data_IF_429305087825
#
_entry.id   IF_429305087825
#
_cell.length_a   1.000
_cell.length_b   1.000
_cell.length_c   1.000
_cell.angle_alpha   90.00
_cell.angle_beta   90.00
_cell.angle_gamma   90.00
#
_symmetry.space_group_name_H-M   'P 1'
#
loop_
_entity.id
_entity.type
_entity.pdbx_description
1 polymer ?
#
# COMPACT_ATOMS: atom_id res chain seq x y z
N UNK A 1 6.19 -10.64 -1.16
CA UNK A 1 5.88 -10.90 -2.23
C UNK A 1 7.21 -10.47 -3.42
N UNK A 2 7.81 -11.36 -3.96
CA UNK A 2 9.28 -11.00 -4.82
C UNK A 2 8.43 -10.33 -6.00
N UNK A 3 8.70 -8.64 -6.02
CA UNK A 3 8.71 -8.25 -7.15
C UNK A 3 9.55 -8.57 -8.09
N UNK A 4 9.12 -8.59 -9.63
CA UNK A 4 10.12 -8.85 -10.39
C UNK A 4 9.22 -7.79 -12.15
N UNK A 5 10.02 -7.43 -12.67
CA UNK A 5 9.58 -6.54 -14.18
C UNK A 5 8.31 -7.44 -14.86
N UNK A 6 7.32 -6.77 -14.99
CA UNK A 6 5.78 -7.37 -15.61
C UNK A 6 6.19 -7.54 -17.12
N UNK A 7 7.75 -6.88 -17.54
CA UNK A 7 7.82 -6.80 -18.77
C UNK A 7 8.39 -8.16 -19.35
N UNK A 8 8.54 -8.57 -20.71
CA UNK A 8 8.97 -9.58 -21.47
C UNK A 8 10.17 -10.27 -20.88
N UNK A 9 10.73 -11.46 -20.59
CA UNK A 9 12.40 -11.45 -20.12
C UNK A 9 13.05 -11.79 -21.38
N UNK A 10 14.13 -10.91 -21.62
CA UNK A 10 15.01 -11.67 -23.09
C UNK A 10 15.08 -12.64 -22.93
N UNK A 11 15.21 -14.21 -21.76
CA UNK A 11 15.72 -15.66 -21.89
C UNK A 11 14.25 -15.70 -20.75
N UNK A 12 13.50 -16.80 -21.05
CA UNK A 12 11.88 -17.00 -20.71
C UNK A 12 11.99 -18.75 -20.32
N UNK A 13 12.18 -19.05 -18.86
CA UNK A 13 11.47 -20.58 -18.55
C UNK A 13 12.58 -21.39 -19.41
N UNK A 14 13.93 -20.93 -18.51
CA UNK A 14 15.38 -21.99 -18.93
C UNK A 14 15.08 -23.27 -17.71
N UNK A 15 15.42 -23.89 -17.56
CA UNK A 15 15.32 -25.23 -16.39
C UNK A 15 16.68 -25.05 -15.70
N UNK A 16 16.70 -25.02 -14.78
CA UNK A 16 18.27 -24.75 -13.91
C UNK A 16 18.62 -26.20 -13.57
N UNK A 17 18.34 -27.54 -13.93
CA UNK A 17 18.62 -28.86 -13.82
C UNK A 17 19.58 -28.53 -15.30
N UNK A 18 19.72 -27.80 -16.15
CA UNK A 18 20.65 -27.74 -17.60
C UNK A 18 21.02 -26.46 -17.48
N UNK A 19 21.52 -25.84 -16.29
CA UNK A 19 22.01 -24.64 -16.26
C UNK A 19 22.99 -24.48 -15.02
N UNK A 20 24.71 -24.17 -15.67
CA UNK A 20 25.68 -24.19 -14.65
C UNK A 20 25.01 -22.08 -14.20
N UNK A 21 23.72 -22.23 -13.36
CA UNK A 21 23.91 -20.81 -12.35
C UNK A 21 24.94 -19.91 -12.04
N UNK A 22 25.93 -20.14 -11.65
CA UNK A 22 27.16 -19.16 -11.74
C UNK A 22 27.39 -18.73 -13.18
N UNK A 23 27.96 -19.69 -13.92
CA UNK A 23 27.68 -19.18 -15.13
C UNK A 23 26.90 -18.29 -16.02
N UNK A 24 25.78 -18.46 -16.02
CA UNK A 24 24.83 -18.08 -16.83
C UNK A 24 24.95 -16.43 -15.80
N UNK A 25 24.37 -16.20 -14.91
CA UNK A 25 25.10 -15.11 -14.32
C UNK A 25 25.90 -13.93 -14.71
N UNK A 26 27.26 -14.89 -14.89
CA UNK A 26 28.63 -14.00 -15.05
C UNK A 26 28.37 -14.06 -16.95
N UNK A 27 27.59 -14.48 -17.96
CA UNK A 27 27.42 -14.03 -18.93
C UNK A 27 26.06 -13.27 -18.83
N UNK A 28 24.84 -13.64 -18.13
CA UNK A 28 24.58 -11.81 -18.51
C UNK A 28 24.93 -10.75 -17.87
N UNK A 29 25.45 -10.55 -17.30
CA UNK A 29 26.05 -9.60 -16.16
C UNK A 29 27.15 -9.09 -17.39
N UNK A 30 27.26 -9.81 -18.78
CA UNK A 30 28.80 -9.35 -19.18
C UNK A 30 28.08 -8.90 -20.41
N UNK A 31 26.85 -9.56 -20.90
CA UNK A 31 25.51 -8.91 -22.27
C UNK A 31 25.06 -8.09 -21.87
N UNK A 32 24.24 -7.98 -20.94
CA UNK A 32 23.29 -6.99 -20.19
C UNK A 32 23.69 -5.50 -19.94
N UNK A 33 24.21 -5.79 -19.32
CA UNK A 33 25.35 -4.43 -18.19
C UNK A 33 24.66 -4.44 -17.29
N UNK A 34 23.08 -5.10 -17.49
CA UNK A 34 22.19 -4.56 -15.84
C UNK A 34 20.95 -5.08 -16.01
N UNK A 35 20.72 -6.03 -14.84
CA UNK A 35 19.27 -6.84 -14.97
C UNK A 35 19.06 -7.76 -13.84
N UNK A 36 18.26 -8.64 -14.17
CA UNK A 36 17.88 -9.46 -13.36
C UNK A 36 17.28 -10.78 -13.29
N UNK A 37 18.00 -11.53 -12.73
CA UNK A 37 17.79 -13.09 -12.99
C UNK A 37 16.39 -13.86 -12.14
N UNK A 38 15.56 -13.95 -12.20
CA UNK A 38 14.02 -14.45 -11.61
C UNK A 38 14.71 -16.29 -11.55
N UNK A 39 14.41 -16.74 -9.89
CA UNK A 39 14.39 -18.54 -10.08
C UNK A 39 13.03 -18.36 -9.51
N UNK A 40 12.20 -19.16 -10.04
CA UNK A 40 10.43 -19.69 -9.40
C UNK A 40 11.05 -21.72 -9.48
N UNK A 41 10.37 -21.60 -8.32
CA UNK A 41 10.10 -23.00 -8.23
C UNK A 41 8.97 -23.54 -7.40
N UNK A 42 8.60 -24.79 -6.93
CA UNK A 42 7.45 -25.43 -6.45
C UNK A 42 7.27 -24.99 -5.13
N UNK A 43 8.21 -24.66 -4.18
CA UNK A 43 8.15 -24.14 -2.58
C UNK A 43 9.06 -22.70 -2.22
N UNK A 44 9.90 -22.25 -3.18
CA UNK A 44 10.93 -21.72 -3.41
C UNK A 44 10.77 -20.76 -4.60
N UNK A 45 10.88 -19.44 -4.04
CA UNK A 45 11.06 -17.96 -5.18
C UNK A 45 12.48 -17.08 -4.87
N UNK A 46 13.08 -17.15 -6.07
CA UNK A 46 14.19 -16.08 -5.90
C UNK A 46 14.75 -15.13 -7.05
N UNK A 47 15.22 -13.83 -6.52
CA UNK A 47 15.85 -13.15 -7.60
C UNK A 47 17.39 -12.40 -7.94
N UNK A 48 18.37 -12.16 -8.01
CA UNK A 48 19.29 -11.77 -8.22
C UNK A 48 19.45 -10.98 -9.14
N UNK A 49 19.69 -9.43 -9.03
CA UNK A 49 19.98 -7.76 -9.37
C UNK A 49 21.54 -7.94 -9.69
N UNK A 50 21.54 -7.41 -10.62
CA UNK A 50 23.43 -7.08 -11.14
C UNK A 50 23.09 -5.85 -12.12
N UNK A 51 24.30 -4.87 -11.93
CA UNK A 51 24.82 -4.77 -12.66
C UNK A 51 26.34 -5.02 -13.46
N UNK A 52 27.41 -4.46 -14.50
CA UNK A 52 28.48 -4.22 -15.10
C UNK A 52 29.36 -5.03 -14.20
N UNK A 53 29.24 -4.64 -12.88
CA UNK A 53 30.68 -4.66 -12.16
C UNK A 53 30.46 -5.68 -11.15
N UNK A 54 28.85 -5.89 -10.62
CA UNK A 54 28.94 -6.53 -9.30
C UNK A 54 27.33 -7.29 -9.02
N UNK A 55 27.14 -8.08 -8.20
CA UNK A 55 25.44 -8.25 -8.08
C UNK A 55 25.01 -7.48 -7.08
N UNK A 56 23.93 -6.90 -6.72
CA UNK A 56 23.42 -5.68 -6.01
C UNK A 56 22.88 -5.93 -5.39
N UNK A 57 22.11 -6.93 -5.46
CA UNK A 57 21.35 -7.26 -4.27
C UNK A 57 20.48 -8.55 -4.65
N UNK A 58 20.43 -9.57 -3.85
CA UNK A 58 19.34 -10.98 -4.13
C UNK A 58 18.25 -10.73 -3.19
N UNK A 59 17.34 -11.52 -3.18
CA UNK A 59 16.04 -12.34 -2.16
C UNK A 59 15.86 -13.83 -2.96
N UNK A 60 16.09 -14.63 -1.59
CA UNK A 60 15.12 -15.65 -1.65
C UNK A 60 14.41 -15.53 -0.57
N UNK A 61 13.25 -16.53 -1.00
CA UNK A 61 11.64 -16.56 0.10
C UNK A 61 11.66 -18.31 -0.22
N UNK A 62 11.29 -19.31 0.70
CA UNK A 62 10.77 -20.08 1.03
C UNK A 62 9.91 -19.91 2.05
N UNK A 63 9.09 -20.89 2.19
CA UNK A 63 7.85 -20.67 3.43
C UNK A 63 8.46 -20.15 4.83
N UNK A 64 7.95 -18.95 5.00
CA UNK A 64 8.08 -18.71 6.40
C UNK A 64 9.67 -17.68 6.16
N UNK A 65 10.33 -17.80 5.90
CA UNK A 65 11.96 -17.42 5.42
C UNK A 65 11.72 -16.70 3.96
N UNK A 66 12.33 -15.48 4.42
CA UNK A 66 12.89 -14.61 3.58
C UNK A 66 14.49 -14.13 3.67
N UNK A 67 15.52 -14.26 3.01
CA UNK A 67 16.92 -13.63 3.12
C UNK A 67 17.23 -12.95 2.20
N UNK A 68 17.84 -12.25 2.32
CA UNK A 68 18.22 -10.82 0.89
C UNK A 68 19.90 -10.63 0.87
N UNK A 69 20.17 -10.04 0.02
CA UNK A 69 21.53 -10.22 -0.48
C UNK A 69 22.59 -11.06 -0.49
N UNK A 70 23.99 -11.41 -0.17
CA UNK A 70 24.70 -11.88 -0.99
C UNK A 70 24.27 -13.63 -0.33
N UNK A 71 23.86 -13.80 1.33
CA UNK A 71 23.22 -14.95 1.88
C UNK A 71 22.04 -15.27 0.74
N UNK A 72 20.94 -14.54 0.39
CA UNK A 72 20.23 -15.30 -0.75
C UNK A 72 20.60 -15.68 -1.81
N UNK A 73 21.79 -14.81 -2.63
CA UNK A 73 22.57 -15.39 -3.61
C UNK A 73 22.80 -16.76 -3.40
N UNK A 74 23.59 -16.81 -2.16
CA UNK A 74 24.48 -18.14 -1.98
C UNK A 74 23.51 -18.79 -1.98
N UNK A 75 22.46 -18.77 -1.29
CA UNK A 75 21.14 -20.06 -1.27
C UNK A 75 20.65 -20.41 -2.78
N UNK A 76 20.36 -19.34 -3.68
CA UNK A 76 19.72 -19.89 -4.95
C UNK A 76 21.10 -20.48 -6.06
N UNK A 77 22.45 -19.93 -5.81
CA UNK A 77 23.22 -21.19 -6.38
C UNK A 77 23.53 -22.40 -5.77
N UNK A 78 23.46 -22.49 -4.30
CA UNK A 78 23.49 -24.10 -4.15
C UNK A 78 22.11 -24.81 -4.24
N UNK A 79 21.09 -24.14 -4.02
CA UNK A 79 19.61 -25.00 -4.15
C UNK A 79 19.36 -25.22 -5.85
N UNK A 80 20.03 -24.16 -6.89
CA UNK A 80 19.24 -24.09 -8.48
C UNK A 80 19.77 -25.85 -9.46
N UNK A 81 20.97 -26.11 -8.83
CA UNK A 81 21.11 -27.21 -9.64
C UNK A 81 20.70 -28.48 -8.87
N UNK A 82 19.83 -28.47 -7.93
CA UNK A 82 19.52 -29.37 -7.01
C UNK A 82 17.82 -29.24 -7.09
N UNK A 83 17.10 -28.16 -7.52
CA UNK A 83 15.76 -27.77 -7.40
C UNK A 83 15.75 -27.22 -8.84
N UNK A 84 14.48 -28.23 -9.72
CA UNK A 84 13.96 -27.84 -11.03
C UNK A 84 13.14 -26.52 -10.79
N UNK A 85 13.91 -25.27 -10.85
CA UNK A 85 13.71 -23.54 -10.66
C UNK A 85 13.39 -23.45 -12.68
N UNK A 86 12.62 -22.66 -13.15
CA UNK A 86 12.06 -22.22 -14.11
C UNK A 86 12.60 -20.71 -14.02
N UNK A 87 13.68 -20.02 -14.78
CA UNK A 87 14.97 -19.27 -14.52
C UNK A 87 14.32 -18.40 -15.66
N UNK A 88 13.80 -16.83 -15.72
CA UNK A 88 13.84 -16.18 -16.73
C UNK A 88 14.78 -14.83 -16.45
N UNK A 89 15.53 -14.27 -17.39
CA UNK A 89 16.45 -12.84 -17.27
C UNK A 89 15.95 -11.99 -17.54
N UNK A 90 15.99 -10.74 -17.07
CA UNK A 90 15.08 -9.80 -17.44
C UNK A 90 16.49 -8.36 -17.70
N UNK A 91 16.18 -7.81 -18.91
CA UNK A 91 17.09 -6.68 -19.07
C UNK A 91 16.44 -5.73 -18.12
N UNK A 92 17.25 -4.75 -17.33
CA UNK A 92 16.55 -3.57 -16.90
C UNK A 92 17.60 -2.60 -17.04
N UNK A 93 17.15 -1.18 -17.30
CA UNK A 93 18.06 -0.02 -17.42
C UNK A 93 19.15 0.11 -16.49
N UNK A 94 20.28 0.81 -16.84
CA UNK A 94 21.08 0.86 -15.34
C UNK A 94 20.97 2.29 -14.67
N UNK A 95 19.96 3.03 -15.18
CA UNK A 95 19.39 4.15 -14.40
C UNK A 95 18.26 3.48 -13.56
N UNK A 96 17.72 2.26 -13.99
CA UNK A 96 16.72 1.92 -12.63
C UNK A 96 17.14 1.02 -12.09
N UNK A 97 18.19 -0.28 -12.23
CA UNK A 97 18.74 -1.12 -11.90
C UNK A 97 19.09 -1.16 -10.12
N UNK A 98 19.62 -0.01 -9.77
CA UNK A 98 19.56 0.22 -7.82
C UNK A 98 18.77 0.55 -7.63
N UNK A 99 17.41 1.14 -8.10
CA UNK A 99 16.09 0.90 -7.49
C UNK A 99 15.67 -0.31 -7.65
N UNK A 100 15.36 -0.83 -8.99
CA UNK A 100 15.00 -2.26 -8.74
C UNK A 100 15.72 -2.79 -7.59
N UNK A 101 16.85 -2.91 -7.08
CA UNK A 101 17.82 -3.90 -5.90
C UNK A 101 17.02 -3.25 -4.66
N UNK A 102 16.56 -2.18 -4.92
CA UNK A 102 15.74 -1.71 -3.29
C UNK A 102 14.26 -2.01 -3.42
N UNK A 103 13.59 -2.57 -4.52
CA UNK A 103 12.36 -2.76 -4.30
C UNK A 103 12.39 -3.92 -2.74
N UNK A 104 12.65 -5.20 -2.79
CA UNK A 104 12.87 -6.12 -1.89
C UNK A 104 12.48 -5.07 -0.24
N UNK A 105 13.57 -4.19 0.30
CA UNK A 105 13.13 -3.36 1.02
C UNK A 105 11.92 -2.32 1.52
N UNK A 106 11.24 -2.36 0.08
CA UNK A 106 9.95 -1.88 0.56
C UNK A 106 8.81 -2.08 1.45
N UNK A 107 8.34 -1.07 1.99
CA UNK A 107 6.63 -1.39 2.75
C UNK A 107 5.80 -0.88 1.98
N UNK A 108 4.82 -1.43 2.53
CA UNK A 108 3.23 -0.75 2.02
C UNK A 108 2.79 0.17 2.82
N UNK A 109 2.59 1.33 1.84
CA UNK A 109 1.61 2.12 2.19
C UNK A 109 0.23 2.52 2.12
N UNK A 110 0.03 1.51 0.81
CA UNK A 110 -1.89 1.80 0.64
C UNK A 110 -1.81 0.07 0.19
N UNK A 111 -3.04 -0.50 0.36
CA UNK A 111 -3.07 -1.76 0.06
C UNK A 111 -4.21 -1.67 -0.49
N UNK A 112 -4.28 -2.85 -1.59
CA UNK A 112 -6.12 -3.17 -1.99
C UNK A 112 -7.06 -2.01 -2.47
N UNK A 113 -6.11 -0.47 -2.68
CA UNK A 113 -6.96 0.16 -3.63
C UNK A 113 -7.75 -0.02 -4.98
N UNK A 114 -9.12 -0.04 -4.84
CA UNK A 114 -9.92 -0.09 -6.57
C UNK A 114 -10.06 1.09 -7.14
N UNK A 115 -10.26 0.86 -8.15
CA UNK A 115 -10.88 1.85 -9.05
C UNK A 115 -12.17 2.35 -8.63
N UNK A 116 -13.15 1.55 -8.18
CA UNK A 116 -14.51 1.97 -7.65
C UNK A 116 -14.21 2.93 -6.66
N UNK A 117 -12.96 3.43 -6.20
CA UNK A 117 -12.46 4.58 -4.91
C UNK A 117 -11.63 5.32 -5.03
N UNK A 118 -10.59 5.05 -6.00
CA UNK A 118 -9.42 5.67 -6.04
C UNK A 118 -9.18 5.82 -7.92
N UNK A 119 -9.00 7.03 -8.76
CA UNK A 119 -8.43 6.66 -10.18
C UNK A 119 -6.95 6.84 -10.08
N UNK A 120 -6.31 5.93 -11.09
CA UNK A 120 -5.09 5.84 -11.02
C UNK A 120 -4.44 6.70 -10.99
N UNK A 121 -4.82 8.00 -12.11
CA UNK A 121 -4.07 9.73 -12.32
C UNK A 121 -4.32 10.55 -10.70
N UNK A 122 -5.32 10.63 -9.78
CA UNK A 122 -5.52 11.39 -8.83
C UNK A 122 -4.62 10.40 -7.88
N UNK A 123 -4.63 8.93 -7.74
CA UNK A 123 -3.17 8.32 -7.05
C UNK A 123 -1.94 8.51 -7.31
N UNK A 124 -1.56 8.85 -8.69
CA UNK A 124 -0.19 9.30 -9.06
C UNK A 124 -0.02 11.23 -8.48
N UNK A 125 -0.86 12.14 -9.03
CA UNK A 125 -0.94 13.27 -8.75
C UNK A 125 -0.61 13.06 -7.51
N UNK A 126 -1.16 12.21 -6.27
CA UNK A 126 -0.90 12.36 -4.76
C UNK A 126 0.21 12.08 -4.20
N UNK A 127 1.02 10.63 -5.04
CA UNK A 127 2.43 10.65 -4.93
C UNK A 127 3.36 11.14 -5.53
N UNK A 128 2.98 12.16 -6.49
CA UNK A 128 4.26 13.42 -6.71
C UNK A 128 3.87 13.94 -5.83
N UNK A 129 2.81 14.82 -5.49
CA UNK A 129 2.69 15.33 -4.13
C UNK A 129 3.44 15.20 -2.21
N UNK A 130 3.67 13.96 -2.58
CA UNK A 130 4.01 13.58 -1.31
C UNK A 130 5.19 13.24 -1.72
N UNK A 131 5.94 13.13 -2.77
CA UNK A 131 7.79 13.18 -3.10
C UNK A 131 7.99 11.29 -2.82
N UNK A 132 6.90 10.72 -3.02
CA UNK A 132 6.96 9.17 -3.09
C UNK A 132 8.54 9.14 -3.52
N UNK A 133 9.64 8.13 -3.05
CA UNK A 133 10.60 6.98 -3.13
C UNK A 133 9.75 5.86 -3.38
N UNK A 134 9.19 4.97 -4.45
CA UNK A 134 8.74 3.77 -4.13
C UNK A 134 7.80 3.29 -5.53
N UNK A 135 7.01 2.56 -5.45
CA UNK A 135 6.38 2.34 -6.22
C UNK A 135 5.01 2.33 -6.49
N UNK A 136 4.18 2.23 -7.54
CA UNK A 136 2.74 1.86 -7.58
C UNK A 136 2.44 0.17 -8.35
N UNK A 137 2.17 -0.72 -7.60
CA UNK A 137 1.71 -1.67 -8.41
C UNK A 137 0.16 -1.49 -8.83
N UNK A 138 0.44 -1.96 -10.21
CA UNK A 138 -1.09 -1.89 -10.53
C UNK A 138 -1.75 -3.03 -10.79
N UNK A 139 -2.69 -4.05 -10.73
CA UNK A 139 -3.03 -5.19 -11.02
C UNK A 139 -4.80 -5.01 -11.47
N UNK A 140 -4.85 -5.37 -12.86
CA UNK A 140 -6.28 -5.33 -13.81
C UNK A 140 -6.54 -6.48 -14.22
N UNK A 141 -7.63 -6.63 -14.63
CA UNK A 141 -8.72 -7.83 -14.91
C UNK A 141 -8.11 -9.37 -13.86
N UNK A 142 -8.10 -9.04 -12.46
CA UNK A 142 -7.75 -9.96 -11.78
C UNK A 142 -6.46 -10.22 -12.26
N UNK A 143 -5.57 -9.20 -11.99
CA UNK A 143 -3.96 -9.25 -11.99
C UNK A 143 -3.53 -10.16 -13.87
N UNK A 144 -4.21 -10.46 -14.88
CA UNK A 144 -3.82 -10.62 -15.93
C UNK A 144 -3.30 -9.77 -16.47
N UNK A 145 -3.10 -8.45 -16.46
CA UNK A 145 -3.02 -7.42 -16.81
C UNK A 145 -2.82 -6.36 -16.19
N UNK A 146 -1.16 -5.50 -16.02
CA UNK A 146 -0.70 -4.47 -14.55
C UNK A 146 0.45 -4.13 -15.43
N UNK A 147 0.99 -3.38 -14.43
CA UNK A 147 2.10 -2.33 -14.60
C UNK A 147 2.53 -2.15 -13.02
N UNK A 148 4.27 -1.39 -13.10
CA UNK A 148 4.66 -0.91 -11.89
C UNK A 148 4.66 0.43 -12.36
N UNK A 149 4.53 1.46 -11.36
CA UNK A 149 4.65 2.71 -11.88
C UNK A 149 6.03 2.86 -10.86
N UNK A 150 7.37 3.37 -11.11
CA UNK A 150 8.45 3.82 -9.90
C UNK A 150 8.46 5.60 -9.88
N UNK A 151 8.76 5.49 -8.47
CA UNK A 151 8.68 6.91 -8.08
C UNK A 151 10.09 7.32 -7.39
N UNK A 152 10.90 8.35 -7.29
CA UNK A 152 11.82 8.64 -7.20
C UNK A 152 12.07 10.11 -6.47
N UNK A 153 11.47 10.34 -4.99
CA UNK A 153 11.31 11.82 -4.92
C UNK A 153 9.83 12.15 -5.18
N UNK A 154 9.00 11.44 -6.11
CA UNK A 154 7.35 12.43 -6.56
C UNK A 154 7.82 12.47 -7.82
N UNK A 155 8.88 12.15 -8.85
CA UNK A 155 9.25 11.90 -9.89
C UNK A 155 9.10 10.40 -11.06
N UNK A 156 8.42 10.28 -11.51
CA UNK A 156 8.50 9.25 -12.19
C UNK A 156 9.52 8.68 -13.18
N UNK A 157 10.13 8.01 -12.30
CA UNK A 157 11.74 7.36 -12.58
C UNK A 157 11.65 6.26 -14.11
N UNK A 158 10.55 5.73 -14.13
CA UNK A 158 10.14 4.40 -14.80
C UNK A 158 8.68 3.91 -14.60
N UNK A 159 8.36 2.84 -15.20
CA UNK A 159 7.84 1.91 -15.48
C UNK A 159 7.58 0.27 -15.99
N UNK A 160 7.48 -0.50 -15.38
CA UNK A 160 6.90 -1.90 -16.15
C UNK A 160 5.98 -2.51 -16.33
N UNK A 161 5.69 -2.76 -17.59
CA UNK A 161 4.27 -2.76 -17.78
C UNK A 161 4.16 -4.88 -18.43
N UNK A 162 2.85 -5.11 -18.13
CA UNK A 162 2.70 -6.82 -19.15
C UNK A 162 2.78 -6.60 -20.53
N UNK A 163 2.50 -5.34 -21.24
CA UNK A 163 2.02 -5.82 -22.37
C UNK A 163 3.72 -4.88 -23.09
N UNK A 164 4.64 -4.11 -22.32
CA UNK A 164 5.67 -4.02 -23.04
C UNK A 164 7.31 -4.90 -22.85
N UNK A 165 7.96 -3.96 -23.85
CA UNK A 165 9.54 -4.81 -24.46
C UNK A 165 10.56 -4.80 -23.25
N UNK A 166 10.73 -4.09 -22.07
CA UNK A 166 11.97 -3.96 -21.15
C UNK A 166 12.74 -2.72 -21.53
N UNK A 167 12.18 -1.88 -22.87
CA UNK A 167 12.76 -0.47 -22.77
C UNK A 167 12.53 0.76 -22.47
N UNK A 168 13.65 0.90 -21.86
CA UNK A 168 13.25 2.86 -20.70
C UNK A 168 12.04 3.64 -21.32
N UNK A 169 10.21 3.17 -21.43
CA UNK A 169 9.61 3.83 -21.86
C UNK A 169 8.70 3.50 -20.91
N UNK A 170 9.07 4.30 -19.67
CA UNK A 170 8.05 5.10 -19.15
C UNK A 170 7.49 6.28 -20.19
N UNK A 171 7.55 5.83 -21.08
CA UNK A 171 6.69 6.61 -22.05
C UNK A 171 5.35 6.88 -21.45
N UNK A 172 5.16 8.17 -21.62
CA UNK A 172 3.89 9.13 -21.04
C UNK A 172 2.90 8.16 -21.91
N UNK A 173 3.04 7.50 -22.89
CA UNK A 173 2.50 6.74 -23.91
C UNK A 173 1.66 5.33 -23.13
N UNK A 174 2.24 4.19 -22.68
CA UNK A 174 2.57 3.37 -21.74
C UNK A 174 1.92 3.75 -20.34
N UNK A 175 2.34 4.96 -19.61
CA UNK A 175 1.38 4.86 -18.57
C UNK A 175 0.59 5.67 -18.98
N UNK A 176 -0.32 6.24 -19.56
CA UNK A 176 -1.60 6.99 -20.45
C UNK A 176 -2.10 5.42 -20.56
N UNK A 177 -1.68 4.04 -21.22
CA UNK A 177 -2.20 3.32 -21.79
C UNK A 177 -2.70 2.21 -20.38
N UNK A 178 -1.52 2.48 -19.46
CA UNK A 178 -2.15 1.95 -18.06
C UNK A 178 -3.12 2.42 -17.14
N UNK A 179 -3.05 3.86 -16.93
CA UNK A 179 -4.40 4.51 -16.34
C UNK A 179 -5.32 4.13 -17.65
N UNK A 180 -5.36 4.46 -18.46
CA UNK A 180 -7.19 4.36 -19.76
C UNK A 180 -7.47 2.57 -19.46
N UNK A 181 -6.60 2.13 -19.32
CA UNK A 181 -6.78 -0.08 -18.84
C UNK A 181 -7.64 -0.25 -17.21
N UNK A 182 -6.74 0.66 -16.59
CA UNK A 182 -7.45 0.38 -15.03
C UNK A 182 -8.25 1.32 -14.82
N UNK A 183 -9.27 2.57 -15.81
CA UNK A 183 -10.37 2.92 -16.19
C UNK A 183 -11.61 2.49 -16.60
N UNK A 184 -11.38 1.66 -17.47
CA UNK A 184 -12.05 0.73 -18.32
C UNK A 184 -12.13 -0.70 -17.63
N UNK A 185 -11.62 -0.84 -17.49
CA UNK A 185 -11.65 -2.59 -16.70
C UNK A 185 -11.78 -2.89 -15.32
N UNK A 186 -11.08 -1.52 -14.60
CA UNK A 186 -11.13 -1.75 -13.22
C UNK A 186 -9.61 -2.56 -12.73
N UNK A 187 -9.15 -1.65 -11.81
CA UNK A 187 -7.96 -2.16 -11.32
C UNK A 187 -7.97 -2.05 -9.69
N UNK A 188 -6.65 -2.94 -9.06
CA UNK A 188 -6.16 -3.45 -7.93
C UNK A 188 -4.96 -2.24 -8.10
N UNK A 189 -4.42 -1.28 -7.03
CA UNK A 189 -3.64 -0.79 -6.79
C UNK A 189 -3.06 -1.06 -5.34
N UNK A 190 -1.64 -0.87 -5.36
CA UNK A 190 -0.96 -1.66 -4.16
C UNK A 190 0.55 0.05 -4.05
N UNK A 191 0.48 0.75 -3.10
CA UNK A 191 1.39 1.57 -2.79
C UNK A 191 2.99 1.18 -1.87
N UNK A 192 3.63 1.43 -2.51
CA UNK A 192 5.06 0.66 -1.81
C UNK A 192 5.97 1.75 -1.62
N UNK A 193 6.42 2.02 -0.25
CA UNK A 193 7.38 3.03 -0.41
C UNK A 193 8.67 2.21 0.15
N UNK A 194 9.91 2.84 -0.85
CA UNK A 194 11.43 2.61 -0.44
C UNK A 194 11.81 3.29 0.75
N UNK A 195 12.49 2.58 1.79
CA UNK A 195 13.00 3.73 2.66
C UNK A 195 14.41 4.11 2.79
N UNK A 196 14.89 5.59 3.05
CA UNK A 196 15.76 6.04 2.77
C UNK A 196 17.17 5.82 3.12
N UNK A 197 17.08 5.00 4.41
CA UNK A 197 18.25 4.78 5.10
C UNK A 197 18.00 3.33 5.62
N UNK A 198 19.26 2.36 6.14
CA UNK A 198 18.96 1.07 6.42
C UNK A 198 18.95 1.83 8.10
N UNK A 199 18.24 2.49 8.67
CA UNK A 199 18.21 3.26 9.98
C UNK A 199 16.40 2.80 9.72
N UNK A 200 16.11 3.29 9.06
CA UNK A 200 14.30 2.70 8.98
C UNK A 200 13.99 1.25 8.54
N UNK A 201 14.81 0.22 8.01
CA UNK A 201 15.22 -1.11 7.99
C UNK A 201 15.00 -1.47 9.57
N UNK A 202 15.58 -1.23 10.05
CA UNK A 202 15.52 -1.51 12.13
C UNK A 202 14.07 -1.38 12.96
N UNK A 203 13.26 -0.56 11.93
CA UNK A 203 11.88 -0.58 12.30
C UNK A 203 11.03 -1.40 12.03
N UNK A 204 11.61 -2.72 12.47
CA UNK A 204 10.22 -4.06 12.16
C UNK A 204 9.07 -3.22 12.65
N UNK A 205 7.95 -4.14 12.33
CA UNK A 205 6.74 -4.12 13.23
C UNK A 205 6.69 -3.74 14.61
N UNK A 206 6.53 -2.73 15.03
CA UNK A 206 6.60 -2.39 16.53
C UNK A 206 7.62 -1.59 17.15
N UNK A 207 7.09 -0.29 17.14
CA UNK A 207 6.91 0.72 17.47
C UNK A 207 5.84 0.46 18.87
N UNK A 208 6.29 -0.04 20.35
CA UNK A 208 5.22 -0.04 21.24
C UNK A 208 4.21 1.26 21.18
N UNK A 209 3.02 1.02 21.35
CA UNK A 209 2.46 2.77 21.57
C UNK A 209 3.06 3.49 22.46
N UNK A 210 3.27 4.19 22.33
CA UNK A 210 3.43 5.35 22.80
C UNK A 210 2.14 5.78 23.83
N UNK A 211 2.53 4.95 24.99
CA UNK A 211 1.69 5.39 26.14
C UNK A 211 1.63 6.53 26.49
N UNK A 212 1.12 7.81 26.30
CA UNK A 212 1.17 9.21 26.86
C UNK A 212 0.62 10.14 26.35
N UNK A 213 -0.52 9.66 26.43
CA UNK A 213 -1.80 11.72 26.25
C UNK A 213 -3.26 10.97 26.04
N UNK A 214 -4.00 10.78 26.94
CA UNK A 214 -5.31 10.06 26.97
C UNK A 214 -6.10 10.07 25.44
N UNK A 215 -5.97 8.42 24.95
CA UNK A 215 -6.26 7.74 23.41
C UNK A 215 -7.66 8.37 23.55
N UNK A 216 -8.39 8.68 23.13
CA UNK A 216 -9.68 8.96 22.77
C UNK A 216 -10.42 8.03 21.63
N UNK A 217 -9.04 7.89 20.91
CA UNK A 217 -9.89 6.49 19.51
C UNK A 217 -10.73 5.29 20.29
N UNK A 218 -10.70 4.43 21.41
CA UNK A 218 -11.52 4.13 22.10
C UNK A 218 -12.98 4.65 22.45
N UNK A 219 -13.39 5.95 23.05
CA UNK A 219 -14.40 6.56 23.04
C UNK A 219 -14.84 6.74 21.90
N UNK A 220 -14.13 7.27 20.75
CA UNK A 220 -14.52 7.48 19.08
C UNK A 220 -15.23 5.98 18.35
N UNK A 221 -14.93 4.81 18.57
CA UNK A 221 -14.43 3.65 18.25
C UNK A 221 -16.35 2.95 18.80
N UNK A 222 -16.47 3.30 20.13
CA UNK A 222 -17.86 3.26 20.56
C UNK A 222 -18.81 4.20 19.83
N UNK A 223 -18.88 5.40 19.79
CA UNK A 223 -19.72 6.13 19.33
C UNK A 223 -20.39 5.80 17.88
N UNK A 224 -19.31 5.57 17.34
CA UNK A 224 -19.16 4.80 15.92
C UNK A 224 -20.12 3.72 15.53
N UNK A 225 -19.57 2.57 17.12
CA UNK A 225 -20.12 1.60 16.61
C UNK A 225 -21.60 1.61 17.65
N UNK A 226 -22.15 2.21 18.29
CA UNK A 226 -23.54 2.45 18.90
C UNK A 226 -24.24 2.99 17.87
N UNK A 227 -23.47 4.38 16.80
CA UNK A 227 -24.65 4.80 15.51
C UNK A 227 -24.91 3.74 14.37
N UNK A 228 -23.71 2.84 14.52
CA UNK A 228 -23.66 1.83 13.16
C UNK A 228 -24.43 0.76 13.67
N UNK A 229 -25.10 0.40 15.34
CA UNK A 229 -25.88 -0.28 15.46
C UNK A 229 -27.15 -0.12 15.41
N UNK A 230 -27.60 1.68 15.41
CA UNK A 230 -29.12 1.99 15.19
C UNK A 230 -29.11 1.70 13.79
N UNK A 231 -28.47 2.43 12.92
CA UNK A 231 -28.31 2.25 11.52
C UNK A 231 -28.99 0.60 10.99
N UNK A 232 -28.02 -0.23 11.85
CA UNK A 232 -28.18 -1.73 11.48
C UNK A 232 -29.90 -2.50 12.17
N UNK A 233 -30.16 -1.47 13.31
CA UNK A 233 -31.55 -1.80 13.36
C UNK A 233 -32.82 -1.15 12.71
N UNK A 234 -32.78 -0.39 11.80
CA UNK A 234 -33.11 0.07 11.42
C UNK A 234 -33.66 -0.02 9.66
N UNK A 235 -35.13 -0.85 9.72
CA UNK A 235 -35.49 -1.35 8.31
C UNK A 235 -35.67 -0.64 6.84
N UNK A 236 -35.23 0.99 7.38
CA UNK A 236 -34.58 1.78 5.77
C UNK A 236 -33.51 1.44 5.38
N UNK A 237 -32.45 1.22 6.09
CA UNK A 237 -31.42 1.57 5.53
C UNK A 237 -30.79 0.07 5.44
N UNK A 238 -30.47 -0.27 3.82
CA UNK A 238 -30.08 -1.21 3.18
C UNK A 238 -28.25 -1.25 2.71
N UNK A 239 -27.75 0.07 3.14
CA UNK A 239 -26.25 -0.07 3.14
C UNK A 239 -25.69 0.07 3.59
N UNK A 240 -24.10 -0.03 3.16
CA UNK A 240 -23.12 -0.52 4.64
C UNK A 240 -22.93 0.72 5.20
N UNK A 241 -22.63 0.66 6.71
CA UNK A 241 -22.50 1.97 7.30
C UNK A 241 -21.12 2.46 7.18
N UNK A 242 -20.05 1.93 7.01
CA UNK A 242 -18.80 2.06 7.11
C UNK A 242 -18.30 3.00 5.54
N UNK A 243 -19.21 2.60 4.26
CA UNK A 243 -19.70 2.98 3.34
C UNK A 243 -19.78 4.32 3.03
N UNK A 244 -21.55 4.76 4.25
CA UNK A 244 -21.85 6.08 4.04
C UNK A 244 -21.33 7.16 5.12
N UNK A 245 -20.28 6.36 6.32
CA UNK A 245 -19.66 7.00 6.96
C UNK A 245 -18.79 7.87 6.32
N UNK A 246 -17.81 7.24 5.38
CA UNK A 246 -16.62 7.59 4.89
C UNK A 246 -17.39 7.92 3.67
N UNK A 247 -18.32 8.16 2.86
CA UNK A 247 -18.83 9.45 1.97
C UNK A 247 -19.26 10.59 3.51
N UNK A 248 -19.59 10.49 4.20
CA UNK A 248 -19.43 12.10 4.58
C UNK A 248 -18.44 12.59 5.03
N UNK A 249 -17.60 11.77 5.58
CA UNK A 249 -16.04 12.04 5.78
C UNK A 249 -15.20 13.03 4.70
N UNK A 250 -15.90 12.26 3.36
CA UNK A 250 -15.36 13.08 1.76
C UNK A 250 -16.22 14.00 1.85
N UNK A 251 -17.47 14.36 2.29
CA UNK A 251 -17.65 15.59 2.29
C UNK A 251 -17.28 16.95 2.92
N UNK A 252 -16.82 16.66 4.31
CA UNK A 252 -16.28 17.04 5.26
C UNK A 252 -14.68 17.77 5.56
N UNK A 253 -14.12 16.61 4.05
CA UNK A 253 -12.47 16.46 4.31
C UNK A 253 -11.94 18.13 3.87
N UNK A 254 -12.67 19.08 3.12
CA UNK A 254 -12.34 19.97 2.91
C UNK A 254 -12.04 20.99 4.32
N UNK A 255 -13.34 20.90 5.69
CA UNK A 255 -12.86 21.30 6.56
C UNK A 255 -12.26 20.46 7.59
N UNK A 256 -12.08 19.41 7.60
CA UNK A 256 -11.53 18.53 8.33
C UNK A 256 -10.82 17.58 7.54
N UNK A 257 -9.30 18.00 6.96
CA UNK A 257 -8.17 17.52 6.59
C UNK A 257 -7.69 15.70 6.56
N UNK A 258 -8.30 15.87 8.23
CA UNK A 258 -7.93 14.31 8.80
C UNK A 258 -8.65 13.22 8.55
N UNK A 259 -10.36 14.00 8.38
CA UNK A 259 -11.22 12.93 8.15
C UNK A 259 -11.04 12.71 6.66
N UNK A 260 -9.91 13.15 5.92
CA UNK A 260 -10.18 12.78 4.45
C UNK A 260 -9.65 11.03 4.04
N UNK A 261 -10.62 10.17 3.78
CA UNK A 261 -9.95 8.78 4.14
C UNK A 261 -9.07 8.66 3.23
N UNK A 262 -8.62 9.80 2.35
CA UNK A 262 -7.46 9.01 1.38
C UNK A 262 -6.40 10.00 2.34
N UNK A 263 -6.01 11.02 3.17
CA UNK A 263 -5.00 11.14 4.49
C UNK A 263 -4.86 10.38 5.18
N UNK A 264 -5.36 8.99 5.33
CA UNK A 264 -5.59 7.97 6.03
C UNK A 264 -5.04 7.94 7.55
N UNK A 265 -5.20 8.94 8.03
CA UNK A 265 -5.49 9.83 9.62
C UNK A 265 -6.00 9.34 10.32
N UNK A 266 -7.42 9.02 9.87
CA UNK A 266 -8.37 8.66 10.55
C UNK A 266 -8.81 7.28 9.58
N UNK A 267 -9.25 6.25 10.72
CA UNK A 267 -10.14 4.87 9.70
C UNK A 267 -10.78 4.47 10.94
N UNK A 268 -12.16 4.06 10.58
CA UNK A 268 -12.81 2.88 11.25
C UNK A 268 -13.47 2.13 10.44
N UNK A 269 -13.44 0.39 11.00
CA UNK A 269 -13.10 -0.22 10.32
C UNK A 269 -13.25 -1.17 12.07
N UNK A 270 -14.38 -2.24 11.79
CA UNK A 270 -14.76 -3.44 12.32
C UNK A 270 -14.93 -3.03 14.33
N UNK A 271 -15.33 -1.63 13.96
CA UNK A 271 -15.88 -0.84 15.47
C UNK A 271 -14.53 -0.76 16.19
N UNK A 272 -13.43 -0.40 15.30
CA UNK A 272 -12.40 -0.03 15.74
C UNK A 272 -11.92 1.52 15.33
N UNK A 273 -11.48 2.29 16.10
CA UNK A 273 -10.73 4.00 15.69
C UNK A 273 -9.81 3.51 15.55
N UNK A 274 -8.51 3.87 14.20
CA UNK A 274 -7.55 4.03 14.46
C UNK A 274 -7.01 5.68 13.74
N UNK A 275 -6.37 6.43 14.63
CA UNK A 275 -5.94 7.64 14.26
C UNK A 275 -4.44 7.56 14.16
N UNK A 276 -3.86 8.27 13.09
CA UNK A 276 -2.50 8.48 12.95
C UNK A 276 -2.31 10.05 12.45
N UNK A 277 -3.27 10.74 12.48
CA UNK A 277 -2.98 12.17 12.37
C UNK A 277 -2.22 13.25 13.71
N UNK A 278 -1.73 14.21 13.25
CA UNK A 278 -1.46 15.02 14.35
C UNK A 278 -2.64 15.60 14.50
N UNK A 279 -3.74 15.88 14.49
CA UNK A 279 -4.48 16.69 14.86
C UNK A 279 -4.83 16.58 16.07
N UNK A 280 -5.50 17.88 16.95
CA UNK A 280 -5.35 17.92 18.31
C UNK A 280 -6.83 17.55 18.78
N UNK A 281 -6.89 16.44 19.62
CA UNK A 281 -8.62 15.94 20.14
C UNK A 281 -9.20 17.02 20.24
N UNK A 282 -9.18 18.45 20.85
CA UNK A 282 -10.01 19.19 20.49
C UNK A 282 -10.85 19.24 19.18
N UNK A 283 -10.17 19.10 18.05
CA UNK A 283 -10.53 19.06 17.07
C UNK A 283 -10.92 17.99 15.92
N UNK A 284 -10.50 16.71 16.32
CA UNK A 284 -10.47 15.32 16.34
C UNK A 284 -12.22 14.79 16.83
N UNK A 285 -12.37 15.00 18.07
CA UNK A 285 -13.30 14.24 18.60
C UNK A 285 -14.57 15.48 18.44
N UNK A 286 -14.78 17.00 17.91
CA UNK A 286 -15.93 17.42 17.51
C UNK A 286 -15.90 17.27 16.38
N UNK A 287 -15.40 16.98 15.26
CA UNK A 287 -15.37 16.32 13.52
C UNK A 287 -16.24 15.22 14.02
N UNK A 288 -15.12 14.40 14.36
CA UNK A 288 -16.28 13.04 14.36
C UNK A 288 -18.10 12.67 14.72
N UNK A 289 -18.09 13.79 15.63
CA UNK A 289 -19.31 14.34 16.39
C UNK A 289 -20.42 14.93 15.47
N UNK A 290 -19.69 15.69 14.52
CA UNK A 290 -20.39 17.06 13.56
C UNK A 290 -20.72 15.44 12.45
N UNK A 291 -20.03 14.93 11.97
CA UNK A 291 -20.13 13.79 11.29
C UNK A 291 -21.31 12.62 11.04
N UNK A 292 -21.15 12.44 12.71
CA UNK A 292 -22.32 11.46 13.22
C UNK A 292 -23.36 11.93 13.49
N UNK A 293 -23.77 13.21 14.04
CA UNK A 293 -25.20 13.88 14.15
C UNK A 293 -25.96 14.34 12.88
N UNK A 294 -24.85 14.24 11.95
CA UNK A 294 -25.39 15.00 10.10
C UNK A 294 -26.41 13.84 9.85
N UNK A 295 -25.41 12.47 9.69
CA UNK A 295 -25.67 11.30 9.36
C UNK A 295 -26.92 10.84 10.14
N UNK A 296 -26.96 11.29 11.34
CA UNK A 296 -28.57 10.74 11.88
C UNK A 296 -29.35 11.73 11.54
N UNK A 297 -29.20 12.73 11.63
CA UNK A 297 -30.18 13.67 10.95
C UNK A 297 -30.83 13.07 9.58
N UNK A 298 -30.03 13.32 8.55
CA UNK A 298 -30.24 12.99 7.16
C UNK A 298 -31.06 11.42 7.03
N UNK A 299 -30.96 10.62 7.89
CA UNK A 299 -32.09 9.55 7.83
C UNK A 299 -32.46 9.22 8.53
N UNK A 300 -33.15 10.68 9.73
CA UNK A 300 -34.49 10.39 10.42
C UNK A 300 -34.17 9.39 11.73
N UNK A 301 -32.75 9.39 11.96
CA UNK A 301 -32.35 9.17 13.20
C UNK A 301 -32.11 10.18 14.47
N UNK A 302 -32.44 11.66 14.56
CA UNK A 302 -32.04 11.95 15.47
C UNK A 302 -32.23 12.31 16.84
N UNK A 303 -34.06 11.46 17.15
CA UNK A 303 -34.25 11.08 18.54
C UNK A 303 -33.13 9.64 19.24
N UNK A 304 -33.44 8.45 18.91
CA UNK A 304 -32.73 7.55 18.94
C UNK A 304 -31.21 7.71 18.80
N UNK A 305 -31.02 8.62 17.52
CA UNK A 305 -28.98 9.08 18.08
C UNK A 305 -28.73 9.78 19.32
N UNK A 306 -29.63 10.55 19.49
CA UNK A 306 -29.28 11.61 20.64
C UNK A 306 -29.56 10.79 22.40
N UNK A 307 -30.19 9.87 22.56
CA UNK A 307 -30.33 8.83 23.72
C UNK A 307 -28.70 8.04 23.94
N UNK A 308 -28.22 7.63 22.51
CA UNK A 308 -27.27 7.02 22.57
C UNK A 308 -26.16 8.14 22.81
N UNK A 309 -26.30 9.14 21.80
CA UNK A 309 -24.95 10.29 22.78
C UNK A 309 -25.28 10.46 23.80
N UNK A 310 -26.18 11.03 24.82
CA UNK A 310 -26.23 11.14 25.99
C UNK A 310 -25.70 9.80 26.90
N UNK A 311 -25.85 9.21 26.58
CA UNK A 311 -25.22 8.10 27.23
C UNK A 311 -23.72 7.80 26.95
N UNK A 312 -23.35 7.51 25.73
CA UNK A 312 -22.01 7.87 25.51
C UNK A 312 -21.64 8.59 26.07
N UNK A 313 -21.49 10.39 26.20
CA UNK A 313 -21.20 11.47 27.07
C UNK A 313 -21.12 11.18 28.37
N UNK A 314 -22.24 10.50 28.78
CA UNK A 314 -22.09 10.29 30.53
C UNK A 314 -21.14 9.65 30.31
N UNK A 315 -20.91 8.38 29.96
CA UNK A 315 -19.82 7.30 29.40
C UNK A 315 -18.46 7.80 30.01
N UNK A 316 -18.34 8.70 29.29
CA UNK A 316 -16.31 9.05 29.04
C UNK A 316 -16.37 10.96 29.38
N UNK A 317 -17.44 11.14 30.08
CA UNK A 317 -17.48 12.72 30.44
C UNK A 317 -16.08 13.33 31.02
N UNK A 318 -14.83 12.45 31.58
CA UNK A 318 -13.75 12.35 31.98
C UNK A 318 -13.22 12.92 31.62
N UNK A 319 -13.18 12.17 30.59
CA UNK A 319 -11.94 11.42 29.15
C UNK A 319 -11.89 12.55 28.67
N UNK A 320 -13.21 13.18 28.35
CA UNK A 320 -13.78 14.05 27.03
C UNK A 320 -12.88 15.38 28.01
N UNK A 321 -13.31 15.87 29.34
CA UNK A 321 -13.22 16.85 30.19
C UNK A 321 -11.19 17.07 30.08
N UNK A 322 -11.00 16.04 30.68
CA UNK A 322 -9.05 15.77 30.03
C UNK A 322 -8.57 16.00 28.96
N UNK A 323 -9.40 15.97 27.77
CA UNK A 323 -8.75 16.24 26.35
C UNK A 323 -9.04 17.64 26.14
N UNK A 324 -10.06 18.55 26.77
CA UNK A 324 -10.65 19.85 26.84
C UNK A 324 -11.01 19.89 25.75
N UNK A 325 -12.15 18.37 25.27
CA UNK A 325 -13.34 19.14 24.09
C UNK A 325 -14.22 19.44 24.99
N UNK A 326 -14.88 21.42 24.77
CA UNK A 326 -15.90 21.15 24.93
C UNK A 326 -17.22 20.95 24.33
N UNK A 327 -18.12 20.71 25.29
CA UNK A 327 -19.33 20.21 24.54
C UNK A 327 -19.81 21.08 23.65
N UNK A 328 -20.91 20.64 22.45
CA UNK A 328 -21.37 21.68 21.68
C UNK A 328 -22.50 21.80 22.46
N UNK A 329 -22.97 23.36 22.55
CA UNK A 329 -24.23 23.68 23.73
C UNK A 329 -25.41 23.09 22.75
N UNK A 330 -26.80 23.07 23.71
CA UNK A 330 -27.78 22.03 23.19
C UNK A 330 -28.05 23.59 22.38
#
# INVERSE_FOLDING_TARGET
>A
MIIVPKERPVIARLNSYYVDVPKLFEHYQGELGAGGIHFKGPGSEGIIFFDKDEMLNAVFRRKGETIYGREAAGRIFQEAPNASYEIDVYRIDSEQIYFWANIPSSQDVYRNLTTDFTDLEGLIRKMRAEKLTGFIDVAIDKGMEGGLILFNQGEIIGGSYSWARGNLDGSIRNLKILIKKSRDRGGVFQVCRIPSSQQELKAGPGMPPVAGQGDLCGPLADLLAALEGLFRSNRKFKKDFGTVLRKKFVEKADRYAFLDPFAGEFRYANQEVVFTGRAAHQDLVPAVMECALELACEYGMDGPYRKVFDSWRGRYANELAGAGVEPPDE
#
